data_IF_941932717422
#
_entry.id   IF_941932717422
#
_cell.length_a   1.000
_cell.length_b   1.000
_cell.length_c   1.000
_cell.angle_alpha   90.00
_cell.angle_beta   90.00
_cell.angle_gamma   90.00
#
_symmetry.space_group_name_H-M   'P 1'
#
loop_
_entity.id
_entity.type
_entity.pdbx_description
1 polymer ?
#
# COMPACT_ATOMS: atom_id res chain seq x y z
N UNK A 1 1.44 -67.38 48.57
CA UNK A 1 2.39 -66.33 48.01
C UNK A 1 1.94 -66.25 46.61
N UNK A 2 1.20 -65.53 46.45
CA UNK A 2 0.99 -64.96 45.49
C UNK A 2 0.95 -63.61 44.64
N UNK A 3 2.03 -63.73 43.48
CA UNK A 3 2.46 -62.60 42.83
C UNK A 3 1.06 -62.10 42.23
N UNK A 4 0.95 -60.03 42.91
CA UNK A 4 0.55 -59.56 41.50
C UNK A 4 1.61 -59.05 40.99
N UNK A 5 0.10 -58.61 39.68
CA UNK A 5 1.01 -58.27 38.19
C UNK A 5 1.12 -56.75 38.21
N UNK A 6 2.72 -56.06 37.85
CA UNK A 6 2.85 -55.14 37.56
C UNK A 6 2.35 -54.24 36.00
N UNK A 7 1.39 -53.62 36.89
CA UNK A 7 0.25 -52.31 35.52
C UNK A 7 1.59 -51.61 35.34
N UNK A 8 2.43 -51.58 34.17
CA UNK A 8 3.28 -50.37 33.39
C UNK A 8 1.99 -49.13 33.56
N UNK A 9 1.44 -48.31 33.74
CA UNK A 9 1.06 -46.78 33.25
C UNK A 9 1.68 -46.44 32.18
N UNK A 10 1.05 -46.51 31.10
CA UNK A 10 1.39 -45.77 30.07
C UNK A 10 1.44 -44.42 30.11
N UNK A 11 2.50 -43.79 30.15
CA UNK A 11 2.39 -42.63 30.79
C UNK A 11 2.29 -41.72 29.41
N UNK A 12 3.20 -42.31 27.80
CA UNK A 12 2.79 -41.71 26.34
C UNK A 12 1.18 -41.72 26.40
N UNK A 13 0.23 -42.58 26.63
CA UNK A 13 -1.21 -42.39 26.61
C UNK A 13 -1.21 -41.41 27.57
N UNK A 14 -1.49 -41.38 28.58
CA UNK A 14 -1.42 -40.40 29.53
C UNK A 14 -1.68 -39.04 29.14
N UNK A 15 -0.10 -38.35 28.55
CA UNK A 15 0.22 -37.19 28.12
C UNK A 15 -0.45 -36.83 26.94
N UNK A 16 -0.58 -37.83 26.13
CA UNK A 16 -1.44 -37.90 24.92
C UNK A 16 -3.04 -37.46 24.44
N UNK A 17 -3.51 -38.12 25.88
CA UNK A 17 -4.92 -37.80 26.56
C UNK A 17 -4.92 -36.29 26.88
N UNK A 18 -4.13 -35.98 27.76
CA UNK A 18 -3.77 -34.71 28.61
C UNK A 18 -3.79 -33.24 27.47
N UNK A 19 -3.27 -33.32 25.86
CA UNK A 19 -3.06 -32.78 24.95
C UNK A 19 -4.48 -32.59 24.11
N UNK A 20 -5.31 -33.93 24.18
CA UNK A 20 -6.47 -33.99 22.95
C UNK A 20 -7.55 -32.97 24.35
N UNK A 21 -7.46 -33.12 25.45
CA UNK A 21 -8.70 -33.03 26.08
C UNK A 21 -8.53 -31.21 26.45
N UNK A 22 -7.73 -30.50 26.68
CA UNK A 22 -7.46 -29.24 26.27
C UNK A 22 -7.28 -28.24 24.71
N UNK A 23 -8.37 -29.00 24.09
CA UNK A 23 -8.81 -27.99 22.87
C UNK A 23 -9.59 -27.39 23.47
N UNK A 24 -10.29 -26.17 23.52
CA UNK A 24 -11.28 -25.45 24.19
C UNK A 24 -12.20 -25.82 22.92
N UNK A 25 -13.92 -25.90 22.95
CA UNK A 25 -14.16 -26.13 21.39
C UNK A 25 -14.16 -25.36 20.64
N UNK A 26 -14.27 -25.39 19.24
CA UNK A 26 -14.11 -23.72 18.30
C UNK A 26 -15.46 -22.59 18.87
N UNK A 27 -14.86 -21.79 19.82
CA UNK A 27 -15.89 -21.13 20.31
C UNK A 27 -16.50 -20.31 18.96
N UNK A 28 -17.83 -20.59 18.98
CA UNK A 28 -18.84 -19.32 17.91
C UNK A 28 -18.38 -17.94 17.94
N UNK A 29 -17.19 -17.49 16.65
CA UNK A 29 -16.94 -16.08 16.82
C UNK A 29 -17.98 -14.96 17.50
N UNK A 30 -16.79 -14.82 18.42
CA UNK A 30 -17.62 -13.86 19.40
C UNK A 30 -17.43 -12.60 18.73
N UNK A 31 -18.91 -11.66 19.35
CA UNK A 31 -18.84 -10.30 18.26
C UNK A 31 -17.98 -9.58 18.23
N UNK A 32 -16.96 -9.57 19.06
CA UNK A 32 -15.71 -8.98 19.10
C UNK A 32 -14.61 -9.57 17.22
N UNK A 33 -15.08 -10.49 16.86
CA UNK A 33 -14.67 -11.15 15.52
C UNK A 33 -15.37 -10.45 14.27
N UNK A 34 -16.69 -10.48 14.18
CA UNK A 34 -16.78 -9.43 13.35
C UNK A 34 -16.93 -7.80 13.46
N UNK A 35 -16.83 -7.57 14.56
CA UNK A 35 -16.74 -5.57 14.75
C UNK A 35 -15.50 -5.09 14.36
N UNK A 36 -14.28 -6.29 14.29
CA UNK A 36 -13.02 -5.71 13.83
C UNK A 36 -13.00 -5.51 12.51
N UNK A 37 -13.30 -6.69 12.01
CA UNK A 37 -13.70 -6.55 10.29
C UNK A 37 -14.67 -5.65 9.34
N UNK A 38 -16.08 -5.13 10.42
CA UNK A 38 -16.57 -4.36 10.48
C UNK A 38 -15.44 -2.92 10.25
N UNK A 39 -14.72 -2.59 11.03
CA UNK A 39 -13.72 -1.66 11.28
C UNK A 39 -12.73 -1.47 9.87
N UNK A 40 -12.66 -2.51 10.01
CA UNK A 40 -11.31 -2.30 8.93
C UNK A 40 -12.36 -2.24 7.03
N UNK A 41 -13.40 -2.85 6.92
CA UNK A 41 -13.81 -2.53 5.69
C UNK A 41 -14.39 -0.92 6.03
N UNK A 42 -15.13 -0.61 6.89
CA UNK A 42 -15.20 1.08 6.53
C UNK A 42 -13.64 1.74 6.52
N UNK A 43 -12.83 1.23 7.13
CA UNK A 43 -11.33 2.08 6.90
C UNK A 43 -10.99 1.83 5.20
N UNK A 44 -11.03 0.37 4.81
CA UNK A 44 -10.57 -0.21 3.82
C UNK A 44 -11.96 0.76 2.48
N UNK A 45 -12.84 1.11 2.79
CA UNK A 45 -13.42 1.40 1.74
C UNK A 45 -13.29 3.17 1.81
N UNK A 46 -13.13 3.72 2.73
CA UNK A 46 -12.10 5.64 2.58
C UNK A 46 -11.16 5.73 1.82
N UNK A 47 -10.34 4.69 2.22
CA UNK A 47 -9.11 4.49 1.61
C UNK A 47 -9.17 4.74 0.10
N UNK A 48 -9.67 3.46 -0.47
CA UNK A 48 -10.61 2.67 -1.38
C UNK A 48 -11.09 4.44 -2.40
N UNK A 49 -11.96 5.35 -1.74
CA UNK A 49 -12.43 6.37 -1.82
C UNK A 49 -11.81 7.06 -1.92
N UNK A 50 -10.72 7.45 -1.17
CA UNK A 50 -9.16 8.52 -1.48
C UNK A 50 -8.91 8.33 -2.86
N UNK A 51 -8.16 7.10 -2.80
CA UNK A 51 -7.57 6.75 -3.93
C UNK A 51 -8.13 7.30 -5.42
N UNK A 52 -9.38 6.99 -5.43
CA UNK A 52 -10.55 6.74 -6.63
C UNK A 52 -10.66 8.30 -7.01
N UNK A 53 -10.91 8.83 -5.55
CA UNK A 53 -11.16 10.53 -5.79
C UNK A 53 -9.60 11.36 -6.56
N UNK A 54 -8.41 10.91 -5.97
CA UNK A 54 -6.89 11.62 -6.82
C UNK A 54 -7.29 10.88 -7.94
N UNK A 55 -7.51 9.61 -8.49
CA UNK A 55 -7.33 8.91 -9.92
C UNK A 55 -8.62 9.14 -10.79
N UNK A 56 -9.72 9.80 -10.44
CA UNK A 56 -11.05 10.23 -10.93
C UNK A 56 -11.17 10.52 -11.97
N UNK A 57 -10.11 11.14 -12.82
CA UNK A 57 -10.03 11.62 -14.08
C UNK A 57 -8.67 11.41 -14.97
N UNK A 58 -8.23 10.15 -14.49
CA UNK A 58 -6.63 9.69 -14.85
C UNK A 58 -7.27 8.53 -16.39
N UNK A 59 -8.42 8.27 -16.21
CA UNK A 59 -8.70 7.33 -17.52
C UNK A 59 -9.76 8.10 -18.39
N UNK A 60 -10.12 9.19 -18.23
CA UNK A 60 -10.70 9.95 -19.15
C UNK A 60 -9.80 11.27 -18.94
N UNK A 61 -8.48 11.54 -18.83
CA UNK A 61 -7.44 12.98 -18.75
C UNK A 61 -8.36 13.41 -20.13
N UNK A 62 -8.24 12.86 -21.42
CA UNK A 62 -8.26 13.71 -22.93
C UNK A 62 -9.70 14.40 -22.57
N UNK A 63 -10.68 13.77 -22.05
CA UNK A 63 -12.32 14.19 -22.11
C UNK A 63 -12.65 15.43 -21.06
N UNK A 64 -11.70 15.28 -20.06
CA UNK A 64 -11.24 16.28 -19.13
C UNK A 64 -10.41 17.49 -19.26
N UNK A 65 -9.49 17.80 -19.85
CA UNK A 65 -8.57 18.34 -20.63
C UNK A 65 -9.41 19.26 -21.27
N UNK A 66 -10.44 18.55 -22.25
CA UNK A 66 -11.13 19.31 -23.32
C UNK A 66 -11.88 20.07 -22.47
N UNK A 67 -12.70 19.65 -21.66
CA UNK A 67 -13.85 20.30 -20.79
C UNK A 67 -13.14 22.08 -20.40
N UNK A 68 -12.05 21.98 -19.71
CA UNK A 68 -11.03 22.82 -19.29
C UNK A 68 -10.26 23.32 -20.98
N UNK A 69 -10.13 23.26 -22.00
CA UNK A 69 -9.25 24.03 -23.00
C UNK A 69 -8.31 24.05 -22.74
N UNK A 70 -7.64 22.83 -22.16
CA UNK A 70 -6.56 22.81 -22.14
C UNK A 70 -5.51 23.62 -20.73
N UNK A 71 -6.20 24.36 -20.31
CA UNK A 71 -5.83 25.10 -19.27
C UNK A 71 -5.43 24.09 -17.96
N UNK A 72 -6.31 23.02 -17.61
CA UNK A 72 -5.72 22.72 -16.56
C UNK A 72 -5.54 20.75 -17.02
N UNK A 73 -4.51 20.08 -16.50
CA UNK A 73 -4.19 18.88 -17.27
C UNK A 73 -4.77 18.04 -15.91
N UNK A 74 -4.99 16.62 -15.98
CA UNK A 74 -5.64 15.73 -15.07
C UNK A 74 -4.14 15.21 -14.26
N UNK A 75 -2.89 14.97 -14.92
CA UNK A 75 -2.45 15.11 -13.66
C UNK A 75 -1.79 15.74 -13.04
N UNK A 76 -1.85 17.22 -13.43
CA UNK A 76 -1.95 18.29 -12.37
C UNK A 76 -2.86 18.01 -10.91
N UNK A 77 -3.95 17.44 -10.85
CA UNK A 77 -4.67 17.27 -9.90
C UNK A 77 -4.51 16.64 -9.06
N UNK A 78 -3.64 15.10 -9.50
CA UNK A 78 -3.30 13.89 -9.24
C UNK A 78 -2.34 14.03 -8.70
N UNK A 79 -1.35 14.81 -9.22
CA UNK A 79 0.21 15.50 -8.79
C UNK A 79 -0.31 16.51 -6.91
N UNK A 80 -1.06 16.71 -6.93
CA UNK A 80 -1.73 17.95 -5.83
C UNK A 80 -1.86 17.01 -4.57
N UNK A 81 -2.04 15.35 -4.64
CA UNK A 81 -2.53 14.75 -3.86
C UNK A 81 -0.73 14.42 -2.86
N UNK A 82 0.10 14.08 -4.23
CA UNK A 82 1.55 13.89 -3.87
C UNK A 82 2.46 14.89 -2.93
N UNK A 83 2.27 16.22 -3.52
CA UNK A 83 2.54 17.49 -3.10
C UNK A 83 1.98 17.43 -1.56
N UNK A 84 0.43 17.41 -1.46
CA UNK A 84 -0.02 17.45 -0.24
C UNK A 84 0.26 17.13 0.98
N UNK A 85 0.92 15.53 0.19
CA UNK A 85 0.92 14.47 1.40
C UNK A 85 2.42 14.63 2.01
N UNK A 86 2.82 15.65 1.47
CA UNK A 86 4.50 15.49 2.49
C UNK A 86 3.91 16.45 3.48
N UNK A 87 3.41 17.35 3.52
CA UNK A 87 3.19 18.46 5.04
C UNK A 87 2.01 17.76 5.78
N UNK A 88 1.24 17.61 5.30
CA UNK A 88 0.43 16.74 5.95
C UNK A 88 0.05 14.90 6.62
N UNK A 89 1.37 14.36 5.86
CA UNK A 89 1.31 12.83 6.49
C UNK A 89 2.17 13.02 8.00
N UNK A 90 2.76 14.22 8.62
CA UNK A 90 3.68 15.12 9.58
C UNK A 90 2.24 15.11 10.90
N UNK A 91 1.33 16.05 10.39
CA UNK A 91 0.29 16.81 10.56
C UNK A 91 -0.84 15.38 11.15
N UNK A 92 -1.23 14.90 10.05
CA UNK A 92 -1.93 13.30 10.20
C UNK A 92 -2.15 12.43 10.86
N UNK A 93 -0.81 12.05 11.15
CA UNK A 93 -0.12 11.00 11.87
C UNK A 93 0.10 11.65 13.68
N UNK A 94 0.14 12.84 13.38
CA UNK A 94 0.21 13.94 14.70
C UNK A 94 -1.18 14.23 15.61
N UNK A 95 -2.24 13.82 14.87
CA UNK A 95 -3.42 14.19 14.94
C UNK A 95 -4.17 12.41 15.66
N UNK A 96 -3.75 11.84 15.02
CA UNK A 96 -4.36 10.49 15.07
C UNK A 96 -3.60 10.04 16.17
N UNK A 97 -2.31 10.08 16.70
CA UNK A 97 -1.85 9.93 17.89
C UNK A 97 -2.04 10.63 19.63
N UNK A 98 -2.20 11.89 18.83
CA UNK A 98 -2.60 12.95 20.21
C UNK A 98 -3.96 12.46 20.61
N UNK A 99 -5.11 12.50 19.45
CA UNK A 99 -6.56 12.53 19.77
C UNK A 99 -7.04 10.94 19.80
N UNK A 100 -7.31 10.50 18.73
CA UNK A 100 -7.57 9.23 18.25
C UNK A 100 -7.42 8.79 16.87
N UNK A 101 -7.30 7.45 16.85
CA UNK A 101 -7.52 6.75 15.86
C UNK A 101 -8.75 7.80 14.85
N UNK A 102 -9.98 6.82 15.73
CA UNK A 102 -10.99 7.09 14.84
C UNK A 102 -11.37 8.71 14.83
N UNK A 103 -11.08 9.72 15.55
CA UNK A 103 -10.89 10.80 15.39
C UNK A 103 -9.98 11.28 13.91
N UNK A 104 -9.24 10.79 13.43
CA UNK A 104 -8.00 11.34 12.67
C UNK A 104 -9.01 10.61 11.18
N UNK A 105 -9.62 9.45 11.17
CA UNK A 105 -9.90 8.73 10.00
C UNK A 105 -11.53 9.46 9.64
N UNK A 106 -12.21 9.66 10.78
CA UNK A 106 -13.24 10.48 10.33
C UNK A 106 -13.02 12.01 10.11
N UNK A 107 -11.98 12.76 10.29
CA UNK A 107 -11.59 13.95 9.56
C UNK A 107 -10.99 13.99 8.06
N UNK A 108 -10.16 12.45 7.71
CA UNK A 108 -9.99 12.55 6.60
C UNK A 108 -10.89 11.89 5.84
N UNK A 109 -12.41 11.19 6.08
CA UNK A 109 -13.42 11.15 5.68
C UNK A 109 -14.73 12.53 5.30
N UNK A 110 -14.00 13.49 5.94
CA UNK A 110 -14.90 14.58 6.07
C UNK A 110 -14.33 15.48 5.13
N UNK A 111 -12.66 15.62 5.07
CA UNK A 111 -12.23 16.42 3.71
C UNK A 111 -12.24 15.63 3.09
N UNK A 112 -12.06 14.42 2.57
CA UNK A 112 -12.39 13.74 1.32
C UNK A 112 -14.23 14.02 0.78
N UNK A 113 -14.91 14.09 1.31
CA UNK A 113 -16.32 13.78 0.91
C UNK A 113 -16.39 15.84 0.71
N UNK A 114 -15.90 16.74 1.52
CA UNK A 114 -15.70 18.24 1.31
C UNK A 114 -15.23 18.09 0.03
N UNK A 115 -14.22 17.97 -0.34
CA UNK A 115 -13.44 17.99 -1.77
C UNK A 115 -14.08 17.42 -2.66
N UNK A 116 -14.71 16.30 -2.58
CA UNK A 116 -15.61 15.31 -3.88
C UNK A 116 -16.78 16.56 -4.13
N UNK A 117 -17.55 16.65 -3.16
CA UNK A 117 -19.17 17.40 -3.48
C UNK A 117 -17.93 19.10 -3.98
N UNK A 118 -17.53 19.76 -3.55
CA UNK A 118 -16.90 21.10 -4.17
C UNK A 118 -16.61 20.50 -5.78
N UNK A 119 -15.79 19.64 -6.01
CA UNK A 119 -15.24 19.10 -7.44
C UNK A 119 -16.92 18.65 -8.71
N UNK A 120 -18.25 18.68 -7.51
CA UNK A 120 -19.38 18.58 -7.66
C UNK A 120 -19.80 19.74 -8.14
N UNK A 121 -20.02 20.68 -7.27
CA UNK A 121 -20.68 22.11 -7.79
C UNK A 121 -19.51 22.86 -8.16
N UNK A 122 -18.26 22.89 -8.34
CA UNK A 122 -17.20 23.18 -9.64
C UNK A 122 -18.17 23.22 -11.16
N UNK A 123 -18.67 22.12 -11.24
CA UNK A 123 -19.36 22.19 -12.50
C UNK A 123 -20.70 22.92 -13.30
N UNK A 124 -21.20 23.56 -12.21
CA UNK A 124 -22.09 24.94 -11.90
C UNK A 124 -21.74 26.41 -12.40
N UNK A 125 -20.43 26.80 -12.26
CA UNK A 125 -19.50 27.65 -11.88
C UNK A 125 -19.43 28.24 -13.52
N UNK A 126 -18.66 29.43 -13.62
CA UNK A 126 -17.76 30.13 -14.78
C UNK A 126 -16.74 29.04 -15.19
N UNK A 127 -16.28 28.89 -16.64
CA UNK A 127 -14.85 28.37 -16.70
C UNK A 127 -13.88 28.72 -15.92
N UNK A 128 -13.70 29.56 -15.37
CA UNK A 128 -12.54 29.80 -14.53
C UNK A 128 -12.68 29.55 -13.21
N UNK A 129 -13.92 30.06 -12.23
CA UNK A 129 -14.58 29.49 -11.42
C UNK A 129 -14.34 27.52 -11.36
N UNK A 130 -14.96 27.36 -12.29
CA UNK A 130 -14.60 25.31 -12.17
C UNK A 130 -13.39 25.42 -12.01
N UNK A 131 -12.37 25.87 -12.75
CA UNK A 131 -11.02 25.27 -12.27
C UNK A 131 -10.30 25.54 -10.95
N UNK A 132 -10.60 26.96 -10.41
CA UNK A 132 -9.99 26.60 -9.25
C UNK A 132 -11.03 26.49 -8.49
N UNK A 133 -12.07 26.41 -8.15
CA UNK A 133 -12.89 25.60 -7.24
C UNK A 133 -12.43 23.92 -7.14
N UNK A 134 -12.48 23.40 -8.70
CA UNK A 134 -12.37 22.22 -8.65
C UNK A 134 -11.17 21.49 -7.99
N UNK A 135 -9.64 22.82 -8.28
CA UNK A 135 -8.14 22.96 -7.91
C UNK A 135 -8.18 22.86 -6.61
N UNK A 136 -9.32 23.59 -5.38
CA UNK A 136 -9.55 23.75 -4.27
C UNK A 136 -9.90 22.54 -3.49
N UNK A 137 -10.81 21.74 -4.33
CA UNK A 137 -11.49 20.90 -4.10
C UNK A 137 -10.81 19.49 -3.99
N UNK A 138 -10.04 19.31 -5.17
CA UNK A 138 -8.64 18.54 -5.18
C UNK A 138 -7.81 18.17 -3.91
N UNK A 139 -7.43 19.57 -3.35
CA UNK A 139 -6.59 19.97 -2.55
C UNK A 139 -7.03 19.59 -1.18
N UNK A 140 -8.36 19.91 -1.03
CA UNK A 140 -9.10 19.12 0.57
C UNK A 140 -9.12 17.85 0.62
N UNK A 141 -9.42 17.33 -0.59
CA UNK A 141 -9.29 15.79 -0.46
C UNK A 141 -7.99 15.17 -0.49
N UNK A 142 -7.18 15.74 -1.02
CA UNK A 142 -5.75 15.57 -1.02
C UNK A 142 -5.42 15.20 0.71
N UNK A 143 -5.85 16.18 1.43
CA UNK A 143 -5.35 16.81 3.06
C UNK A 143 -5.94 15.25 3.57
N UNK A 144 -7.03 14.70 3.20
CA UNK A 144 -7.10 13.20 3.56
C UNK A 144 -6.39 11.98 3.72
N UNK A 145 -6.04 12.21 2.36
CA UNK A 145 -4.44 11.20 2.14
C UNK A 145 -3.89 10.14 3.47
N UNK A 146 -2.90 11.12 4.20
CA UNK A 146 -2.09 10.46 5.30
C UNK A 146 -3.24 10.15 6.05
N UNK A 147 -4.66 10.43 6.45
CA UNK A 147 -5.43 9.27 7.54
C UNK A 147 -5.89 8.53 6.85
N UNK A 148 -5.63 7.82 5.97
CA UNK A 148 -6.05 6.78 4.85
C UNK A 148 -4.75 6.15 4.44
N UNK A 149 -3.77 6.45 4.40
CA UNK A 149 -2.19 5.76 4.05
C UNK A 149 -1.88 5.05 5.70
N UNK A 150 -1.62 6.30 6.28
CA UNK A 150 -0.66 5.84 7.35
C UNK A 150 -1.18 5.27 8.49
N UNK A 151 -3.17 5.34 8.32
CA UNK A 151 -4.06 4.42 9.46
C UNK A 151 -3.76 3.00 9.51
N UNK A 152 -3.74 2.17 8.58
CA UNK A 152 -3.84 1.04 8.34
C UNK A 152 -2.65 0.18 9.55
N UNK A 153 -1.73 0.66 9.72
CA UNK A 153 -0.47 -0.23 10.60
C UNK A 153 -1.17 0.18 11.79
N UNK A 154 -1.52 1.20 12.36
CA UNK A 154 -2.13 1.78 13.53
C UNK A 154 -3.34 1.17 14.15
N UNK A 155 -4.06 0.74 13.00
CA UNK A 155 -5.54 0.29 13.61
C UNK A 155 -5.16 -1.22 13.55
N UNK A 156 -4.48 -2.46 12.81
CA UNK A 156 -3.80 -3.17 12.94
C UNK A 156 -3.46 -3.67 14.31
N UNK A 157 -2.74 -2.62 14.71
CA UNK A 157 -2.07 -3.10 15.80
C UNK A 157 -3.08 -2.50 16.93
N UNK A 158 -4.30 -2.20 16.88
CA UNK A 158 -5.00 -1.76 17.89
C UNK A 158 -6.42 -2.29 17.87
N UNK A 159 -6.83 -3.42 16.57
CA UNK A 159 -7.96 -4.35 16.83
C UNK A 159 -7.71 -5.08 16.50
N UNK A 160 -6.23 -5.99 16.15
CA UNK A 160 -6.00 -6.97 15.68
C UNK A 160 -4.86 -7.79 16.63
N UNK A 161 -4.71 -9.60 17.21
CA UNK A 161 -3.45 -9.86 17.60
C UNK A 161 -2.41 -9.50 16.47
N UNK A 162 -1.22 -9.97 17.28
CA UNK A 162 0.06 -9.89 15.91
C UNK A 162 0.21 -10.87 15.21
N UNK A 163 -0.30 -11.77 15.22
CA UNK A 163 -0.65 -12.90 14.17
C UNK A 163 -1.53 -12.23 13.28
N UNK A 164 -2.07 -11.39 12.99
CA UNK A 164 -2.66 -11.28 12.02
C UNK A 164 -2.74 -9.69 11.87
N UNK A 165 -1.75 -8.85 12.30
CA UNK A 165 -1.82 -7.36 11.85
C UNK A 165 -1.18 -7.18 10.34
N UNK A 166 -0.34 -8.27 10.22
CA UNK A 166 0.67 -8.20 8.60
C UNK A 166 -0.84 -8.29 7.64
N UNK A 167 -1.73 -9.52 7.81
CA UNK A 167 -2.97 -9.40 6.99
C UNK A 167 -3.74 -8.16 6.92
N UNK A 168 -4.57 -7.85 8.45
CA UNK A 168 -4.97 -6.78 8.36
C UNK A 168 -4.69 -5.16 7.86
N UNK A 169 -3.24 -5.06 7.72
CA UNK A 169 -3.02 -3.75 7.16
C UNK A 169 -2.62 -3.69 6.07
N UNK A 170 -2.14 -5.15 5.32
CA UNK A 170 -2.27 -5.31 3.67
C UNK A 170 -4.00 -5.29 3.00
N UNK A 171 -4.59 -5.81 4.04
CA UNK A 171 -5.83 -5.20 3.06
C UNK A 171 -6.75 -4.07 2.90
N UNK A 172 -6.21 -2.94 3.97
CA UNK A 172 -6.39 -1.99 4.07
C UNK A 172 -5.71 -0.94 3.16
N UNK A 173 -4.16 -1.43 3.02
CA UNK A 173 -3.40 -0.57 1.40
C UNK A 173 -3.63 -1.14 0.39
N UNK A 174 -3.94 -2.62 0.26
CA UNK A 174 -4.60 -2.92 -1.02
C UNK A 174 -5.98 -2.46 -1.73
N UNK A 175 -6.66 -1.85 -0.54
CA UNK A 175 -8.20 -1.60 -0.79
C UNK A 175 -8.25 -0.31 -1.48
N UNK A 176 -6.31 0.84 -0.97
CA UNK A 176 -6.44 2.07 -1.66
C UNK A 176 -6.17 2.08 -3.01
N UNK A 177 -5.20 0.67 -3.38
CA UNK A 177 -5.23 0.55 -4.75
C UNK A 177 -6.17 0.19 -5.51
N UNK A 178 -7.09 -0.82 -5.26
CA UNK A 178 -8.54 -1.08 -5.64
C UNK A 178 -9.16 0.08 -6.08
N UNK A 179 -9.27 1.46 -5.11
CA UNK A 179 -10.26 2.27 -5.10
C UNK A 179 -9.52 3.16 -7.28
N UNK A 180 -7.83 3.05 -7.33
CA UNK A 180 -7.88 3.64 -8.54
C UNK A 180 -8.76 1.85 -9.88
N UNK A 181 -8.44 0.70 -9.93
CA UNK A 181 -8.63 -0.19 -10.39
C UNK A 181 -10.00 0.18 -11.07
N UNK A 182 -10.87 0.53 -9.35
CA UNK A 182 -12.25 0.61 -10.01
C UNK A 182 -12.76 1.68 -10.50
N UNK A 183 -12.06 3.20 -10.61
CA UNK A 183 -11.97 4.17 -11.47
C UNK A 183 -11.82 4.14 -12.88
N UNK A 184 -10.70 3.11 -13.47
CA UNK A 184 -10.26 2.45 -14.47
C UNK A 184 -11.38 1.90 -15.19
N UNK A 185 -12.21 1.20 -14.16
CA UNK A 185 -12.90 0.12 -14.81
C UNK A 185 -15.05 1.06 -15.13
N UNK A 186 -14.69 2.05 -14.24
CA UNK A 186 -15.95 2.84 -13.93
C UNK A 186 -16.15 3.59 -15.06
N UNK A 187 -15.38 4.91 -14.89
CA UNK A 187 -15.25 5.71 -15.75
C UNK A 187 -15.04 6.11 -17.21
N UNK A 188 -14.85 5.29 -17.51
CA UNK A 188 -14.85 5.39 -19.23
C UNK A 188 -16.21 4.49 -19.52
N UNK A 189 -16.84 4.13 -18.74
CA UNK A 189 -18.43 3.42 -19.29
C UNK A 189 -19.29 4.45 -18.63
N UNK A 190 -19.20 5.33 -17.79
CA UNK A 190 -20.03 6.15 -17.34
C UNK A 190 -19.56 7.84 -18.61
N UNK A 191 -18.92 8.10 -18.57
CA UNK A 191 -18.13 9.20 -19.30
C UNK A 191 -17.42 9.26 -20.99
N UNK A 192 -18.81 9.50 -21.57
CA UNK A 192 -18.48 9.66 -22.62
C UNK A 192 -18.11 11.05 -23.95
N UNK A 193 -18.29 11.98 -23.14
CA UNK A 193 -18.29 13.25 -23.55
C UNK A 193 -18.36 14.12 -22.13
N UNK A 194 -17.89 15.71 -22.74
CA UNK A 194 -17.95 16.55 -21.45
C UNK A 194 -19.21 16.76 -21.00
N UNK A 195 -20.39 16.65 -20.94
CA UNK A 195 -21.51 16.83 -20.68
C UNK A 195 -21.23 15.73 -19.52
N UNK A 196 -21.05 14.42 -19.49
CA UNK A 196 -21.06 13.98 -18.62
C UNK A 196 -20.47 13.51 -17.38
N UNK A 197 -19.45 14.53 -17.42
CA UNK A 197 -18.41 15.24 -16.18
C UNK A 197 -19.24 15.55 -14.59
N UNK A 198 -20.15 15.90 -14.67
CA UNK A 198 -20.34 16.79 -13.49
C UNK A 198 -21.59 15.31 -13.01
N UNK A 199 -22.33 14.67 -13.50
CA UNK A 199 -22.87 13.31 -13.50
C UNK A 199 -21.90 12.48 -12.75
N UNK A 200 -20.60 12.20 -13.55
CA UNK A 200 -18.78 11.53 -12.80
C UNK A 200 -18.98 12.08 -10.89
N UNK A 201 -18.62 13.35 -11.35
CA UNK A 201 -18.52 14.50 -10.21
C UNK A 201 -19.71 14.08 -8.72
N UNK A 202 -20.92 13.93 -8.95
CA UNK A 202 -21.83 13.51 -8.51
C UNK A 202 -21.75 12.09 -7.70
N UNK A 203 -21.68 11.05 -8.34
CA UNK A 203 -21.19 9.62 -8.29
C UNK A 203 -20.21 9.39 -7.46
N UNK A 204 -19.18 10.23 -7.65
CA UNK A 204 -17.84 10.48 -6.91
C UNK A 204 -18.32 10.89 -5.28
N UNK A 205 -18.71 12.46 -5.46
CA UNK A 205 -19.43 13.08 -4.28
C UNK A 205 -20.25 12.02 -2.94
N UNK A 206 -21.06 11.55 -4.17
CA UNK A 206 -22.39 10.46 -2.97
C UNK A 206 -21.30 9.37 -2.69
N UNK A 207 -20.50 8.85 -3.07
CA UNK A 207 -19.64 7.42 -3.02
C UNK A 207 -18.96 8.22 -1.62
N UNK A 208 -18.18 9.26 -1.43
CA UNK A 208 -17.40 9.83 -0.64
C UNK A 208 -18.27 9.98 0.74
N UNK A 209 -19.24 11.05 0.46
CA UNK A 209 -20.36 11.59 1.66
C UNK A 209 -20.97 10.19 2.32
N UNK A 210 -21.41 9.65 1.26
CA UNK A 210 -21.51 8.06 2.12
C UNK A 210 -20.88 7.32 2.61
N UNK A 211 -19.37 6.96 2.55
CA UNK A 211 -18.67 6.38 3.41
C UNK A 211 -18.37 7.08 4.57
N UNK A 212 -18.42 8.39 4.21
CA UNK A 212 -17.76 9.56 5.77
C UNK A 212 -19.35 9.34 6.73
N UNK A 213 -20.70 9.44 6.45
CA UNK A 213 -21.63 9.10 7.00
C UNK A 213 -21.19 7.83 7.69
N UNK A 214 -21.22 6.35 7.19
CA UNK A 214 -20.80 5.40 7.71
C UNK A 214 -19.79 5.45 8.55
N UNK A 215 -18.47 6.00 8.31
CA UNK A 215 -17.36 6.31 9.39
C UNK A 215 -18.10 7.00 10.34
N UNK A 216 -18.58 8.24 10.47
CA UNK A 216 -19.25 8.77 11.22
C UNK A 216 -19.97 8.40 12.77
N UNK A 217 -21.23 6.99 11.60
CA UNK A 217 -21.96 6.39 12.23
C UNK A 217 -21.33 5.24 13.40
N UNK A 218 -20.47 4.66 12.65
CA UNK A 218 -20.06 3.34 13.28
C UNK A 218 -18.30 3.04 13.44
N UNK A 219 -17.81 4.12 12.91
CA UNK A 219 -16.53 3.80 13.24
C UNK A 219 -15.79 4.27 14.33
N UNK A 220 -15.27 3.58 15.31
CA UNK A 220 -14.70 3.95 16.67
C UNK A 220 -13.30 3.19 17.14
N UNK A 221 -13.14 4.29 18.32
CA UNK A 221 -11.59 3.38 18.82
C UNK A 221 -11.95 2.76 19.23
N UNK A 222 -10.41 1.92 19.47
CA UNK A 222 -10.77 0.53 20.34
C UNK A 222 -10.88 1.07 22.16
N UNK A 223 -11.68 0.44 22.72
CA UNK A 223 -11.74 0.79 24.14
C UNK A 223 -10.31 0.28 24.93
N UNK A 224 -9.90 1.11 25.91
CA UNK A 224 -8.80 0.75 26.34
C UNK A 224 -8.49 -0.26 27.01
N UNK A 225 -9.61 -1.08 27.45
CA UNK A 225 -9.35 -2.86 27.97
C UNK A 225 -9.16 -3.42 26.60
N UNK A 226 -8.99 -3.32 25.55
CA UNK A 226 -8.75 -3.71 24.30
C UNK A 226 -7.27 -3.78 24.29
N UNK A 227 -6.86 -2.70 24.44
CA UNK A 227 -5.47 -2.10 24.17
C UNK A 227 -4.46 -3.02 25.37
N UNK A 228 -4.78 -2.93 26.44
CA UNK A 228 -4.44 -3.99 27.43
C UNK A 228 -4.34 -5.44 27.33
N UNK A 229 -5.59 -5.30 26.33
CA UNK A 229 -5.53 -7.39 25.98
C UNK A 229 -4.45 -7.37 25.06
N UNK A 230 -4.02 -6.75 24.18
CA UNK A 230 -3.12 -7.00 23.27
C UNK A 230 -1.76 -6.07 22.95
N UNK A 231 -1.49 -5.24 24.10
CA UNK A 231 -0.37 -4.67 24.41
C UNK A 231 -0.02 -5.55 25.84
N UNK A 232 1.28 -6.46 25.06
CA UNK A 232 2.40 -6.99 26.16
C UNK A 232 3.19 -5.59 26.09
N UNK A 233 3.28 -4.76 27.19
CA UNK A 233 4.07 -4.13 27.66
C UNK A 233 4.94 -2.92 26.61
N UNK A 234 4.53 -3.19 25.10
CA UNK A 234 4.81 -2.45 24.50
C UNK A 234 4.61 -0.42 24.90
N UNK A 235 4.96 0.28 25.47
CA UNK A 235 4.59 1.61 25.43
C UNK A 235 3.74 1.81 24.47
N UNK A 236 3.01 2.36 24.23
CA UNK A 236 2.43 3.05 22.76
C UNK A 236 3.55 4.59 22.69
N UNK A 237 3.98 3.82 21.73
CA UNK A 237 5.22 4.42 21.35
C UNK A 237 4.69 5.99 20.90
N UNK A 238 4.72 7.25 21.40
CA UNK A 238 4.40 8.36 21.36
C UNK A 238 5.03 8.92 19.84
N UNK A 239 4.60 9.29 18.90
CA UNK A 239 5.52 9.94 17.59
C UNK A 239 6.44 10.87 18.12
N UNK A 240 7.85 10.07 17.61
CA UNK A 240 8.75 10.60 18.24
C UNK A 240 9.60 10.89 16.48
N UNK A 241 9.89 12.27 16.29
CA UNK A 241 10.68 13.19 15.22
C UNK A 241 12.15 12.68 15.62
N UNK A 242 12.81 12.01 16.39
CA UNK A 242 14.16 11.42 16.65
C UNK A 242 14.15 10.26 15.91
N UNK A 243 13.13 9.53 15.59
CA UNK A 243 13.38 7.79 14.73
C UNK A 243 13.27 8.10 13.90
N UNK A 244 13.01 9.20 13.15
CA UNK A 244 12.68 9.70 11.36
C UNK A 244 14.20 9.90 11.33
N UNK A 245 14.99 10.72 11.53
CA UNK A 245 16.68 11.17 11.84
C UNK A 245 17.39 9.50 12.18
N UNK A 246 17.20 8.70 13.15
CA UNK A 246 17.59 7.84 13.40
C UNK A 246 17.57 6.50 12.57
N UNK A 247 16.39 6.72 11.68
CA UNK A 247 16.28 5.55 10.90
C UNK A 247 17.83 5.60 9.33
N UNK A 248 17.57 6.98 9.29
CA UNK A 248 18.75 7.26 8.25
C UNK A 248 20.04 6.82 8.50
N UNK A 249 20.08 7.18 9.88
CA UNK A 249 21.61 6.68 10.18
C UNK A 249 22.12 4.78 9.98
N UNK A 250 20.88 4.31 10.02
CA UNK A 250 20.93 2.98 9.71
C UNK A 250 21.55 2.50 8.10
N UNK A 251 22.55 1.70 7.75
CA UNK A 251 23.32 1.47 7.28
C UNK A 251 22.48 0.67 5.83
N UNK A 252 22.28 1.02 4.80
CA UNK A 252 21.01 0.30 4.03
C UNK A 252 20.25 0.92 3.55
N UNK A 253 19.64 1.45 4.64
CA UNK A 253 18.06 2.07 4.64
C UNK A 253 18.18 3.14 3.53
N UNK A 254 18.97 3.87 3.11
CA UNK A 254 18.55 4.80 1.78
C UNK A 254 18.24 4.27 0.64
N UNK A 255 19.03 2.80 0.45
CA UNK A 255 19.06 2.12 -0.23
C UNK A 255 17.66 1.49 -0.52
N UNK A 256 16.92 1.18 0.25
CA UNK A 256 15.49 0.52 0.51
C UNK A 256 14.47 1.09 0.14
N UNK A 257 14.89 2.76 0.79
CA UNK A 257 14.04 4.31 0.09
C UNK A 257 14.30 4.13 -1.53
N UNK A 258 15.02 4.51 -1.58
CA UNK A 258 15.26 4.64 -3.48
C UNK A 258 14.79 3.57 -4.18
N UNK A 259 14.72 2.19 -3.78
CA UNK A 259 14.32 1.20 -4.98
C UNK A 259 12.29 1.41 -4.66
N UNK A 260 12.10 1.70 -3.39
CA UNK A 260 10.65 1.71 -2.85
C UNK A 260 10.07 3.03 -3.41
N UNK A 261 10.97 4.17 -3.61
CA UNK A 261 10.32 5.47 -4.27
C UNK A 261 9.83 4.92 -5.47
N UNK A 262 10.97 4.63 -6.20
CA UNK A 262 11.27 4.14 -7.80
C UNK A 262 9.78 3.01 -7.90
N UNK A 263 9.85 2.36 -7.30
CA UNK A 263 8.62 1.49 -7.79
C UNK A 263 7.17 2.06 -7.41
N UNK A 264 6.94 2.67 -6.45
CA UNK A 264 5.92 3.57 -5.79
C UNK A 264 5.71 4.55 -7.50
N UNK A 265 6.77 5.00 -7.90
CA UNK A 265 6.56 6.57 -8.74
C UNK A 265 6.42 5.46 -10.21
N UNK A 266 6.39 4.38 -10.71
CA UNK A 266 6.25 3.89 -11.60
C UNK A 266 4.84 3.55 -11.61
N UNK A 267 4.93 3.26 -10.49
CA UNK A 267 3.19 2.52 -10.29
C UNK A 267 2.55 3.80 -10.52
N UNK A 268 2.64 4.93 -10.07
CA UNK A 268 1.50 6.51 -9.80
C UNK A 268 2.01 7.23 -11.63
N UNK A 269 2.79 7.05 -11.97
CA UNK A 269 3.11 7.51 -13.21
C UNK A 269 2.16 6.52 -14.42
N UNK A 270 2.34 5.04 -14.25
CA UNK A 270 1.58 4.56 -15.10
C UNK A 270 -0.10 4.33 -14.30
N UNK A 271 0.05 4.73 -13.51
CA UNK A 271 -1.88 5.07 -13.34
C UNK A 271 -2.24 5.98 -13.48
N UNK A 272 -1.33 7.40 -13.31
CA UNK A 272 -1.67 9.21 -13.96
C UNK A 272 -1.48 9.18 -15.37
N UNK A 273 -0.67 8.52 -15.95
CA UNK A 273 -0.77 9.00 -17.18
C UNK A 273 -1.05 7.84 -18.52
N UNK A 274 -1.63 6.60 -18.15
CA UNK A 274 -1.61 5.56 -18.84
C UNK A 274 -3.13 5.93 -20.25
N UNK A 275 -4.12 6.73 -19.89
CA UNK A 275 -4.83 7.68 -20.71
C UNK A 275 -3.89 8.26 -21.80
N UNK A 276 -3.26 8.98 -21.74
CA UNK A 276 -2.11 10.32 -22.21
C UNK A 276 -1.24 9.37 -23.09
N UNK A 277 -1.05 8.32 -22.58
CA UNK A 277 0.53 7.09 -22.87
C UNK A 277 -0.20 6.31 -24.29
N UNK A 278 -1.55 5.87 -23.95
CA UNK A 278 -2.37 5.43 -25.12
C UNK A 278 -3.34 6.26 -25.93
N UNK A 279 -3.35 7.24 -25.88
CA UNK A 279 -4.44 8.41 -26.51
C UNK A 279 -3.73 8.36 -27.89
N UNK A 280 -2.70 8.01 -28.20
CA UNK A 280 -1.87 7.83 -29.79
C UNK A 280 -2.29 6.78 -30.37
N UNK A 281 -2.87 5.81 -29.89
CA UNK A 281 -3.80 4.44 -30.25
C UNK A 281 -5.00 4.45 -30.85
N UNK A 282 -5.21 3.57 -31.65
CA UNK A 282 -7.32 3.09 -31.82
C UNK A 282 -7.65 2.80 -31.01
N UNK A 283 -7.58 2.68 -29.71
CA UNK A 283 -7.83 2.19 -28.56
C UNK A 283 -9.07 2.99 -28.39
N UNK A 284 -10.61 2.25 -27.78
CA UNK A 284 -11.18 2.83 -26.76
C UNK A 284 -11.21 3.42 -25.58
N UNK A 285 -11.61 4.32 -24.87
CA UNK A 285 -11.51 4.88 -23.73
C UNK A 285 -11.79 2.99 -22.67
N UNK A 286 -12.77 2.56 -23.01
CA UNK A 286 -13.27 1.36 -22.16
C UNK A 286 -11.96 0.08 -22.24
N UNK A 287 -11.04 -0.10 -23.33
CA UNK A 287 -10.28 -0.75 -23.48
C UNK A 287 -9.06 0.09 -22.68
N UNK A 288 -8.60 0.95 -22.29
CA UNK A 288 -7.48 1.66 -22.03
C UNK A 288 -7.89 1.68 -20.52
N UNK A 289 -9.16 1.70 -19.92
CA UNK A 289 -9.78 1.50 -19.13
C UNK A 289 -9.23 0.11 -18.16
N UNK A 290 -9.78 -0.77 -18.83
CA UNK A 290 -9.58 -2.33 -18.52
C UNK A 290 -8.15 -2.36 -18.54
N UNK A 291 -7.36 -2.15 -19.71
CA UNK A 291 -6.04 -2.34 -19.58
C UNK A 291 -5.44 -1.70 -18.22
N UNK A 292 -5.89 -0.87 -17.92
CA UNK A 292 -5.16 0.38 -16.45
C UNK A 292 -5.82 -0.41 -15.17
N UNK A 293 -6.84 -1.09 -15.24
CA UNK A 293 -7.35 -2.03 -14.04
C UNK A 293 -6.42 -2.84 -14.07
N UNK A 294 -6.52 -3.81 -15.14
CA UNK A 294 -5.59 -5.23 -14.87
C UNK A 294 -4.08 -4.57 -14.54
N UNK A 295 -3.48 -4.25 -15.46
CA UNK A 295 -2.52 -3.39 -14.73
C UNK A 295 -2.56 -3.30 -13.11
N UNK A 296 -3.03 -2.97 -12.35
CA UNK A 296 -3.06 -2.49 -10.91
C UNK A 296 -3.75 -4.10 -10.30
N UNK A 297 -4.86 -4.78 -10.43
CA UNK A 297 -4.86 -5.56 -10.14
C UNK A 297 -3.51 -7.31 -10.02
N UNK A 298 -3.00 -6.96 -11.46
CA UNK A 298 -1.93 -7.96 -11.78
C UNK A 298 -0.70 -7.72 -11.04
N UNK A 299 -0.56 -6.39 -10.26
CA UNK A 299 0.57 -5.21 -8.78
C UNK A 299 -0.10 -6.04 -8.01
N UNK A 300 -1.55 -5.76 -7.88
CA UNK A 300 -1.89 -6.31 -6.53
C UNK A 300 -1.24 -8.04 -6.12
N UNK A 301 -1.89 -8.85 -6.69
CA UNK A 301 -1.45 -10.20 -6.79
C UNK A 301 -0.62 -10.74 -7.01
N UNK A 302 0.68 -9.82 -7.76
CA UNK A 302 2.03 -10.64 -7.93
C UNK A 302 2.48 -9.94 -6.89
N UNK A 303 2.29 -8.82 -6.45
CA UNK A 303 2.83 -8.60 -4.92
C UNK A 303 2.46 -9.06 -3.70
N UNK A 304 1.21 -9.75 -3.69
CA UNK A 304 0.77 -10.52 -2.62
C UNK A 304 1.42 -12.49 -2.40
N UNK A 305 1.86 -12.74 -3.81
CA UNK A 305 1.80 -13.75 -4.46
C UNK A 305 3.67 -13.75 -3.99
N UNK A 306 4.10 -12.90 -4.67
CA UNK A 306 5.87 -12.84 -4.81
C UNK A 306 6.58 -12.74 -2.86
N UNK A 307 5.72 -12.04 -2.32
CA UNK A 307 6.46 -11.38 -1.29
C UNK A 307 5.92 -12.50 0.18
N UNK A 308 5.10 -13.49 -0.49
CA UNK A 308 4.37 -14.64 0.33
C UNK A 308 5.68 -15.54 0.27
N UNK A 309 5.86 -16.10 -0.79
CA UNK A 309 6.98 -17.04 -1.02
C UNK A 309 8.58 -16.49 -0.58
N UNK A 310 8.28 -15.19 -0.85
CA UNK A 310 10.00 -14.52 -0.24
C UNK A 310 10.12 -14.57 0.98
N UNK A 311 9.36 -14.39 2.07
CA UNK A 311 8.76 -14.53 3.11
C UNK A 311 9.78 -15.72 3.68
N UNK A 312 8.90 -16.96 3.01
CA UNK A 312 9.51 -18.28 3.29
C UNK A 312 10.84 -18.32 3.46
N UNK A 313 11.71 -17.72 1.95
CA UNK A 313 12.46 -18.56 1.50
C UNK A 313 14.11 -17.49 2.15
N UNK A 314 13.40 -16.31 2.61
CA UNK A 314 14.15 -15.43 3.30
C UNK A 314 15.35 -14.43 2.49
N UNK A 315 15.11 -14.41 1.19
CA UNK A 315 15.78 -14.23 -0.37
C UNK A 315 15.48 -12.93 -0.62
N UNK A 316 15.21 -11.61 -0.01
CA UNK A 316 14.29 -10.76 -0.33
C UNK A 316 15.27 -9.87 -1.06
N UNK A 317 16.93 -9.49 -0.57
CA UNK A 317 17.32 -8.99 -2.14
C UNK A 317 17.35 -9.31 -3.30
N UNK A 318 17.47 -10.92 -3.05
CA UNK A 318 17.82 -11.16 -4.76
C UNK A 318 16.50 -11.04 -5.45
N UNK A 319 15.29 -11.23 -5.05
CA UNK A 319 14.15 -11.14 -5.51
C UNK A 319 13.62 -9.79 -5.92
N UNK A 320 14.13 -8.87 -4.76
CA UNK A 320 14.22 -7.39 -5.25
C UNK A 320 14.40 -6.77 -6.07
N UNK A 321 16.17 -7.60 -6.51
CA UNK A 321 16.99 -7.03 -8.13
C UNK A 321 16.28 -8.01 -9.09
N UNK A 322 15.81 -9.26 -9.17
CA UNK A 322 15.17 -10.05 -10.41
C UNK A 322 14.00 -9.04 -10.71
N UNK A 323 13.27 -8.46 -9.64
CA UNK A 323 11.92 -7.94 -9.83
C UNK A 323 12.39 -6.58 -10.63
N UNK A 324 13.42 -5.79 -10.02
CA UNK A 324 13.84 -4.08 -10.68
C UNK A 324 14.01 -4.61 -12.19
N UNK A 325 15.29 -5.61 -12.55
CA UNK A 325 15.31 -6.07 -13.43
C UNK A 325 14.44 -6.14 -15.03
N UNK A 326 13.63 -7.33 -14.41
CA UNK A 326 12.09 -7.51 -14.97
C UNK A 326 11.55 -6.54 -15.53
N UNK A 327 11.16 -5.78 -14.28
CA UNK A 327 10.71 -4.42 -14.60
C UNK A 327 11.18 -3.37 -15.46
N UNK A 328 12.62 -3.17 -15.86
CA UNK A 328 12.66 -2.67 -16.83
C UNK A 328 12.91 -3.08 -17.79
N UNK A 329 13.22 -4.48 -18.43
CA UNK A 329 13.26 -5.47 -19.45
C UNK A 329 11.33 -5.25 -20.24
N UNK A 330 10.52 -5.00 -18.76
CA UNK A 330 9.23 -5.30 -19.37
C UNK A 330 8.75 -3.24 -19.72
N UNK A 331 9.48 -2.64 -19.26
CA UNK A 331 8.93 -0.95 -19.71
C UNK A 331 9.58 -0.91 -21.11
N UNK A 332 11.19 -1.89 -21.05
CA UNK A 332 11.47 -1.75 -22.40
C UNK A 332 10.58 -2.72 -23.48
N UNK A 333 10.47 -3.66 -23.06
CA UNK A 333 9.73 -4.52 -24.02
C UNK A 333 7.76 -3.84 -24.14
N UNK A 334 7.18 -2.98 -23.86
CA UNK A 334 6.32 -2.27 -23.74
C UNK A 334 6.26 -1.08 -25.19
N UNK A 335 7.20 -0.68 -25.08
CA UNK A 335 7.46 0.03 -26.19
C UNK A 335 8.15 -0.35 -27.89
N UNK A 336 8.24 -2.14 -27.59
CA UNK A 336 8.07 -2.50 -28.62
C UNK A 336 6.90 -3.24 -29.45
N UNK A 337 5.97 -3.17 -28.87
CA UNK A 337 4.63 -4.05 -28.61
C UNK A 337 4.31 -2.82 -29.70
N UNK A 338 3.31 -3.51 -30.65
CA UNK A 338 2.68 -2.83 -31.76
C UNK A 338 1.04 -2.08 -30.90
N UNK A 339 1.09 -0.90 -30.77
CA UNK A 339 -0.19 0.12 -30.13
C UNK A 339 -1.19 -0.24 -30.96
N UNK A 340 -1.54 -1.29 -31.59
CA UNK A 340 -2.52 -1.53 -32.99
C UNK A 340 -3.02 -2.92 -32.23
N UNK A 341 -2.55 -3.27 -31.44
CA UNK A 341 -2.75 -4.88 -30.94
C UNK A 341 -3.65 -4.35 -28.90
N UNK A 342 -4.82 -4.83 -28.62
CA UNK A 342 -5.08 -4.40 -27.32
C UNK A 342 -4.34 -5.56 -26.51
N UNK A 343 -4.80 -6.81 -26.99
CA UNK A 343 -4.20 -7.62 -26.78
C UNK A 343 -2.71 -7.77 -26.00
N UNK A 344 -1.72 -7.42 -27.03
CA UNK A 344 0.22 -7.19 -26.62
C UNK A 344 -0.15 -6.00 -25.76
N UNK A 345 -0.73 -5.20 -25.84
CA UNK A 345 -0.53 -3.81 -25.15
C UNK A 345 -1.04 -4.59 -23.42
N UNK A 346 -2.31 -5.29 -23.54
CA UNK A 346 -3.20 -5.97 -22.32
C UNK A 346 -1.40 -6.85 -21.17
N UNK A 347 -1.27 -7.72 -22.27
CA UNK A 347 -0.52 -8.98 -21.94
C UNK A 347 0.85 -7.77 -21.25
N UNK A 348 1.55 -6.99 -21.92
CA UNK A 348 2.67 -6.26 -21.71
C UNK A 348 2.65 -5.57 -20.18
N UNK A 349 1.40 -5.19 -19.89
CA UNK A 349 0.96 -4.13 -18.54
C UNK A 349 0.87 -5.19 -17.90
N UNK A 350 0.66 -6.57 -17.86
CA UNK A 350 -0.01 -7.51 -16.76
C UNK A 350 1.32 -7.70 -16.43
N UNK A 351 2.29 -8.10 -17.12
CA UNK A 351 3.66 -8.78 -17.10
C UNK A 351 4.15 -8.14 -16.13
N UNK A 352 4.26 -6.49 -16.84
CA UNK A 352 4.66 -5.50 -16.02
C UNK A 352 4.07 -5.09 -14.56
N UNK A 353 2.87 -5.07 -14.41
CA UNK A 353 2.41 -5.07 -12.85
C UNK A 353 2.77 -6.39 -12.44
N UNK A 354 2.78 -7.25 -12.63
CA UNK A 354 3.27 -8.59 -11.85
C UNK A 354 3.94 -8.82 -11.53
N UNK A 355 5.07 -8.21 -12.38
CA UNK A 355 7.31 -7.57 -11.90
C UNK A 355 7.42 -6.50 -10.65
N UNK A 356 6.62 -5.91 -11.01
CA UNK A 356 6.52 -4.17 -10.67
C UNK A 356 5.68 -4.29 -9.06
N UNK A 357 5.04 -4.77 -8.66
CA UNK A 357 3.73 -5.41 -7.37
C UNK A 357 4.89 -5.33 -6.63
N UNK A 358 5.62 -6.79 -6.33
CA UNK A 358 6.57 -6.71 -5.33
C UNK A 358 7.42 -6.02 -4.90
N UNK A 359 8.22 -5.35 -5.72
CA UNK A 359 9.06 -4.42 -5.16
C UNK A 359 8.67 -3.80 -3.61
N UNK A 360 7.66 -3.02 -3.59
CA UNK A 360 7.37 -2.71 -2.56
C UNK A 360 7.65 -3.35 -1.03
N UNK A 361 5.91 -3.76 -1.19
CA UNK A 361 6.42 -4.78 0.23
C UNK A 361 7.83 -5.30 0.27
N UNK A 362 8.53 -5.99 -0.64
CA UNK A 362 9.91 -6.75 -0.63
C UNK A 362 10.83 -5.50 0.54
N UNK A 363 11.39 -4.71 -0.22
CA UNK A 363 12.42 -3.26 0.03
C UNK A 363 11.60 -2.60 1.05
N UNK A 364 10.11 -2.88 1.65
CA UNK A 364 9.94 -2.07 2.72
C UNK A 364 9.72 -3.00 3.93
N UNK A 365 9.83 -4.28 3.80
CA UNK A 365 10.61 -5.31 4.77
C UNK A 365 12.12 -5.49 5.08
N UNK A 366 12.89 -5.27 4.03
CA UNK A 366 13.76 -5.00 4.30
C UNK A 366 14.53 -3.93 4.92
N UNK A 367 13.53 -2.33 4.90
CA UNK A 367 13.42 -1.32 5.50
C UNK A 367 13.25 -1.34 6.74
N UNK A 368 12.50 -2.30 7.23
CA UNK A 368 11.87 -2.86 8.66
C UNK A 368 13.43 -3.63 9.37
N UNK A 369 14.01 -4.15 8.65
CA UNK A 369 15.36 -5.46 9.15
C UNK A 369 16.18 -4.40 9.16
N UNK A 370 16.78 -3.37 8.31
CA UNK A 370 18.01 -3.02 8.49
C UNK A 370 17.84 -1.66 9.76
N UNK A 371 16.59 -1.39 9.91
CA UNK A 371 16.31 -0.16 10.83
C UNK A 371 16.12 -0.40 12.05
N UNK A 372 15.89 -1.77 12.41
CA UNK A 372 15.51 -2.11 13.44
C UNK A 372 16.48 -0.94 14.88
N UNK A 373 16.17 -0.41 15.88
CA UNK A 373 15.22 -0.65 16.54
C UNK A 373 13.95 0.01 16.35
N UNK A 374 14.30 1.35 15.38
CA UNK A 374 12.86 1.85 14.41
C UNK A 374 12.04 1.24 14.15
N UNK A 375 10.69 2.07 14.73
CA UNK A 375 8.99 1.42 14.42
C UNK A 375 8.93 0.90 13.00
N UNK A 376 8.20 -0.20 12.52
CA UNK A 376 7.77 -0.47 11.43
C UNK A 376 6.82 0.70 10.61
N UNK A 377 5.83 1.33 11.24
CA UNK A 377 5.18 2.72 10.97
C UNK A 377 6.26 3.47 10.46
N UNK A 378 6.87 4.06 11.20
CA UNK A 378 7.86 5.32 10.83
C UNK A 378 8.60 4.80 9.62
N UNK A 379 8.73 3.55 9.25
CA UNK A 379 10.26 3.43 8.05
C UNK A 379 8.77 3.41 6.98
N UNK A 380 8.21 2.60 7.14
CA UNK A 380 7.00 2.71 6.24
C UNK A 380 6.33 4.29 5.43
N UNK A 381 5.79 5.49 6.54
CA UNK A 381 5.84 6.78 6.59
C UNK A 381 6.81 7.22 5.88
N UNK A 382 8.65 6.94 6.07
CA UNK A 382 9.31 7.72 5.48
C UNK A 382 9.59 7.22 3.86
N UNK A 383 9.51 6.12 3.53
CA UNK A 383 9.22 5.08 2.43
C UNK A 383 8.02 5.64 1.70
N UNK A 384 6.88 5.73 1.89
CA UNK A 384 6.01 6.31 1.17
C UNK A 384 6.19 7.91 1.23
N UNK A 385 6.69 8.73 1.85
CA UNK A 385 6.83 10.27 1.78
C UNK A 385 7.93 10.35 1.00
N UNK A 386 9.01 9.59 0.71
CA UNK A 386 9.88 9.83 -0.49
C UNK A 386 9.14 9.05 -2.06
N UNK A 387 8.76 8.27 -2.03
CA UNK A 387 7.78 7.36 -2.77
C UNK A 387 6.96 8.65 -3.24
N UNK A 388 6.14 9.37 -2.51
CA UNK A 388 5.14 10.64 -3.35
C UNK A 388 6.04 11.92 -3.43
N UNK A 389 6.99 11.82 -2.86
CA UNK A 389 7.98 12.95 -3.52
C UNK A 389 8.61 13.26 -4.48
N UNK A 390 9.17 11.95 -4.96
CA UNK A 390 9.86 10.99 -6.60
C UNK A 390 8.66 11.56 -7.14
N UNK A 391 7.22 10.56 -7.44
CA UNK A 391 6.15 11.03 -7.70
C UNK A 391 5.92 12.11 -8.26
N UNK A 392 5.50 13.49 -7.18
CA UNK A 392 5.13 14.83 -7.41
C UNK A 392 6.06 15.37 -8.32
N UNK A 393 7.44 14.94 -8.68
CA UNK A 393 8.56 15.32 -9.54
C UNK A 393 8.16 14.80 -10.59
N UNK A 394 8.18 13.42 -10.77
CA UNK A 394 8.20 12.74 -12.23
C UNK A 394 7.07 12.79 -12.87
N UNK A 395 5.86 12.17 -12.10
CA UNK A 395 4.51 12.59 -12.93
C UNK A 395 4.16 13.54 -13.97
N UNK A 396 4.38 14.85 -13.36
CA UNK A 396 4.67 16.08 -14.73
C UNK A 396 5.19 15.96 -15.52
N UNK A 397 6.48 15.38 -14.85
CA UNK A 397 8.07 15.57 -15.72
C UNK A 397 7.65 14.73 -17.40
N UNK A 398 7.34 13.30 -16.41
CA UNK A 398 6.96 12.32 -17.72
C UNK A 398 5.88 12.80 -18.63
N UNK A 399 4.65 13.61 -18.11
CA UNK A 399 3.46 14.13 -18.76
C UNK A 399 4.36 15.34 -19.88
N UNK A 400 4.97 16.28 -19.73
CA UNK A 400 5.79 17.14 -20.64
C UNK A 400 6.84 16.27 -21.48
N UNK A 401 7.35 15.61 -21.29
CA UNK A 401 8.12 14.52 -21.91
C UNK A 401 7.34 13.84 -22.82
N UNK A 402 6.11 12.94 -23.00
CA UNK A 402 5.11 12.79 -23.47
C UNK A 402 4.67 13.60 -24.71
N UNK A 403 4.36 15.11 -24.35
CA UNK A 403 3.62 15.90 -25.13
C UNK A 403 4.63 16.47 -25.90
N UNK A 404 6.12 15.99 -25.49
CA UNK A 404 6.80 17.12 -26.63
C UNK A 404 7.53 15.82 -27.76
N UNK A 405 7.15 14.54 -27.14
CA UNK A 405 7.90 13.22 -28.36
C UNK A 405 5.89 12.66 -28.75
N UNK A 406 5.27 13.41 -29.18
CA UNK A 406 4.31 13.15 -30.23
C UNK A 406 4.54 12.42 -31.16
N UNK A 407 5.64 12.69 -32.38
CA UNK A 407 5.48 12.23 -33.74
C UNK A 407 6.31 11.02 -33.90
N UNK A 408 6.61 10.42 -32.84
CA UNK A 408 6.95 8.91 -32.79
C UNK A 408 8.59 8.99 -32.95
N UNK A 409 9.15 7.68 -32.57
CA UNK A 409 10.71 7.40 -31.96
C UNK A 409 11.37 6.86 -33.26
N UNK A 410 12.05 7.99 -33.90
CA UNK A 410 12.88 7.71 -35.21
C UNK A 410 14.34 7.24 -34.52
N UNK A 411 15.21 7.51 -33.41
CA UNK A 411 16.35 7.49 -33.22
C UNK A 411 16.25 6.79 -31.51
N UNK A 412 17.36 5.81 -31.54
CA UNK A 412 17.96 5.37 -30.26
C UNK A 412 17.73 6.64 -29.16
N UNK A 413 18.38 7.56 -29.74
CA UNK A 413 18.63 9.09 -28.75
C UNK A 413 16.57 9.38 -28.25
N UNK A 414 16.23 9.64 -28.93
CA UNK A 414 14.25 9.51 -28.98
C UNK A 414 13.86 8.69 -27.77
N UNK A 415 14.69 7.32 -27.90
CA UNK A 415 14.04 6.49 -26.85
C UNK A 415 14.54 7.05 -25.49
N UNK A 416 15.54 7.28 -25.30
CA UNK A 416 16.53 7.65 -24.01
C UNK A 416 15.97 9.18 -23.40
N UNK A 417 14.89 9.69 -24.33
CA UNK A 417 14.44 11.14 -24.00
C UNK A 417 12.97 10.97 -24.27
N UNK A 418 12.54 9.50 -23.99
CA UNK A 418 10.96 9.29 -23.65
C UNK A 418 11.08 9.18 -22.59
N UNK A 419 9.07 9.34 -22.09
CA UNK A 419 8.94 8.64 -20.67
C UNK A 419 9.57 7.65 -20.63
N UNK A 420 9.26 6.14 -21.31
CA UNK A 420 9.21 4.81 -20.92
C UNK A 420 11.39 4.24 -21.21
N UNK A 421 11.53 5.09 -21.70
CA UNK A 421 13.28 5.48 -21.36
C UNK A 421 13.48 6.48 -20.76
N UNK A 422 13.30 7.14 -20.05
CA UNK A 422 13.43 7.69 -18.61
C UNK A 422 12.59 6.63 -17.90
N UNK A 423 12.11 5.97 -17.51
CA UNK A 423 11.77 5.03 -16.56
C UNK A 423 12.95 3.75 -16.42
N UNK A 424 13.21 3.25 -17.88
CA UNK A 424 14.01 2.51 -17.88
C UNK A 424 15.48 2.29 -17.30
N UNK A 425 16.12 3.80 -17.72
CA UNK A 425 17.21 4.70 -17.46
C UNK A 425 17.34 4.08 -15.56
N UNK A 426 16.47 5.07 -15.44
CA UNK A 426 16.21 5.38 -13.88
C UNK A 426 15.76 3.87 -13.26
N UNK A 427 15.04 2.67 -13.68
CA UNK A 427 14.81 1.94 -13.10
C UNK A 427 16.40 0.49 -13.18
N UNK A 428 16.96 1.00 -13.97
CA UNK A 428 18.53 0.47 -14.19
C UNK A 428 19.60 0.86 -13.16
N UNK A 429 19.13 2.32 -13.50
CA UNK A 429 20.18 3.11 -11.92
C UNK A 429 19.73 2.76 -10.52
N UNK A 430 18.43 2.20 -10.16
CA UNK A 430 18.22 1.88 -9.03
C UNK A 430 18.70 0.36 -8.75
N UNK A 431 18.39 -0.33 -9.67
CA UNK A 431 19.11 -1.91 -9.54
C UNK A 431 20.36 -1.56 -9.39
N UNK A 432 20.95 -0.41 -9.72
CA UNK A 432 23.08 -1.01 -9.38
C UNK A 432 23.19 -0.46 -8.22
N UNK A 433 22.14 0.81 -7.69
CA UNK A 433 22.09 1.16 -6.58
C UNK A 433 21.82 0.58 -5.82
N UNK A 434 20.95 0.07 -6.19
CA UNK A 434 20.01 -1.30 -4.67
C UNK A 434 20.78 -3.02 -5.05
N UNK A 435 21.70 -3.15 -5.65
CA UNK A 435 22.68 -4.25 -6.02
C UNK A 435 23.89 -4.13 -4.72
N UNK A 436 23.97 -2.87 -4.50
CA UNK A 436 25.18 -2.84 -3.35
C UNK A 436 24.68 -2.38 -1.88
N UNK A 437 23.11 -3.14 -1.93
CA UNK A 437 22.71 -3.14 -0.72
C UNK A 437 23.58 -4.44 0.01
N UNK A 438 23.50 -4.30 1.27
CA UNK A 438 24.56 -4.78 2.79
C UNK A 438 23.82 -4.15 4.09
N UNK A 439 22.99 -4.34 3.86
CA UNK A 439 21.73 -3.89 5.18
C UNK A 439 21.63 -5.40 6.10
N UNK A 440 22.20 -4.93 7.26
CA UNK A 440 22.08 -6.40 8.55
C UNK A 440 20.45 -6.75 8.72
N UNK A 441 20.17 -7.51 9.00
CA UNK A 441 19.05 -8.12 9.52
C UNK A 441 18.42 -8.07 10.89
N UNK A 442 19.01 -7.47 11.18
CA UNK A 442 18.79 -6.77 12.90
C UNK A 442 17.46 -7.10 13.71
N UNK A 443 16.53 -6.81 13.26
CA UNK A 443 15.03 -7.03 13.85
C UNK A 443 15.12 -8.81 14.10
N UNK A 444 15.49 -9.76 12.52
CA UNK A 444 15.12 -11.45 12.75
C UNK A 444 16.45 -11.77 13.51
N UNK A 445 17.57 -11.33 13.49
CA UNK A 445 18.53 -11.05 14.26
C UNK A 445 18.63 -11.06 16.30
N UNK A 446 17.62 -10.45 16.11
CA UNK A 446 17.40 -9.73 18.01
C UNK A 446 16.63 -10.78 17.89
N UNK A 447 15.28 -11.38 17.49
CA UNK A 447 14.10 -12.46 17.44
C UNK A 447 14.87 -13.59 17.86
N UNK A 448 15.74 -13.37 17.14
CA UNK A 448 16.72 -15.28 17.46
C UNK A 448 16.91 -15.32 18.56
N UNK A 449 17.91 -14.29 19.31
CA UNK A 449 18.30 -14.02 20.36
C UNK A 449 17.16 -14.26 21.57
N UNK A 450 16.29 -13.55 21.40
CA UNK A 450 15.24 -13.86 22.39
C UNK A 450 14.30 -15.69 22.63
N UNK A 451 14.07 -15.61 21.93
CA UNK A 451 13.70 -17.29 21.31
C UNK A 451 15.11 -18.72 21.83
N UNK A 452 16.12 -18.44 21.59
CA UNK A 452 17.19 -19.73 22.37
C UNK A 452 17.71 -19.81 23.78
N UNK A 453 17.51 -18.49 24.27
CA UNK A 453 17.35 -18.91 25.54
C UNK A 453 16.40 -19.49 26.45
N UNK A 454 15.03 -19.26 25.99
CA UNK A 454 13.58 -20.13 26.00
C UNK A 454 13.48 -21.36 26.07
N UNK A 455 14.09 -21.63 25.04
CA UNK A 455 14.51 -23.17 24.58
C UNK A 455 14.92 -24.32 25.63
N UNK A 456 16.53 -23.07 25.92
CA UNK A 456 17.50 -23.62 26.64
C UNK A 456 16.61 -23.97 28.11
N UNK A 457 16.25 -22.78 28.83
CA UNK A 457 15.02 -23.35 29.97
C UNK A 457 14.24 -23.89 30.14
N UNK A 458 13.74 -24.24 29.50
CA UNK A 458 12.47 -25.08 29.24
C UNK A 458 13.57 -26.91 28.87
N UNK A 459 14.71 -27.06 28.35
CA UNK A 459 15.07 -28.24 28.35
C UNK A 459 16.15 -28.43 29.54
N UNK A 460 16.71 -27.08 30.16
CA UNK A 460 17.00 -27.62 31.31
C UNK A 460 15.76 -27.73 32.82
N UNK A 461 14.76 -27.19 32.57
CA UNK A 461 13.60 -27.55 33.46
C UNK A 461 13.15 -29.34 32.94
N UNK A 462 13.17 -28.91 31.97
CA UNK A 462 13.26 -30.60 31.95
C UNK A 462 13.71 -31.65 31.88
N UNK A 463 15.11 -31.56 32.03
CA UNK A 463 16.41 -32.48 32.43
C UNK A 463 16.81 -32.15 34.08
N UNK A 464 16.24 -31.07 34.92
CA UNK A 464 15.91 -31.13 36.64
C UNK A 464 15.39 -32.02 37.12
N UNK A 465 13.76 -31.77 36.29
CA UNK A 465 12.81 -32.70 36.64
C UNK A 465 12.52 -34.21 36.64
N UNK A 466 13.47 -34.65 35.27
CA UNK A 466 14.21 -35.85 35.54
C UNK A 466 15.33 -36.43 36.38
N UNK A 467 16.08 -35.36 36.76
CA UNK A 467 17.07 -36.02 37.78
C UNK A 467 16.51 -35.88 39.32
N UNK A 468 15.49 -34.83 39.71
CA UNK A 468 14.57 -35.24 40.80
C UNK A 468 13.85 -36.93 41.42
N UNK A 469 13.81 -37.41 39.81
CA UNK A 469 13.08 -38.23 40.03
C UNK A 469 13.48 -39.53 39.95
N UNK A 470 14.98 -39.49 39.83
CA UNK A 470 16.22 -41.03 40.11
C UNK A 470 16.76 -40.61 41.20
N UNK A 471 16.22 -39.56 42.80
CA UNK A 471 16.58 -39.42 44.07
C UNK A 471 15.62 -40.17 44.94
N UNK A 472 14.37 -40.77 44.36
CA UNK A 472 13.90 -41.20 45.45
C UNK A 472 13.43 -42.76 44.72
N UNK A 473 14.62 -43.68 44.70
CA UNK A 473 14.62 -45.04 45.10
C UNK A 473 15.24 -45.69 45.86
#
# INVERSE_FOLDING_TARGET
MTALPNEAIDIEGAVLLEKQVHKPPPSRPSRDSYEKWFMLAILSVLSAVNQAICYSYAPISTIVEARWEHQLHAETLITVFFISYIPTSFIGSWIMDQKSLAYGVVLGGLLQAAGASLRYFACFLDPVGELYVTLFGQLLASLAMPFMVNSPPLFSANWFPPSMRAVSTSVALNANALGTALVYLTAPFLVHSRADIPSWNLYIALLAAGSCVVAILFFRSTTSTRINRFSDNSKVHKYDWSQWWTAFSHTGFWRTIVAFSLAECIVNALSALLDEFLSVTTFSKTQIGFIGAAFIVSSLVGGQLVSQQVDKMRNHKTVALICLLLTAISIGAFQLVPKVKVQATLLSLLVLGAVLGPIQPIVLELGVECSYPTSEATVAALQQLCGNLLSAIAVPGLSALQRMHTDGYGSLKDFFVSPDGVMVLTTIATFIVFSSFKGKYKRSAHETKIVLPCINDDQVVSASLSNDAATFC
#
